data_IF_631897359912
#
_entry.id   IF_631897359912
#
_cell.length_a   1.000
_cell.length_b   1.000
_cell.length_c   1.000
_cell.angle_alpha   90.00
_cell.angle_beta   90.00
_cell.angle_gamma   90.00
#
_symmetry.space_group_name_H-M   'P 1'
#
loop_
_entity.id
_entity.type
_entity.pdbx_description
1 polymer ?
#
# COMPACT_ATOMS: atom_id res chain seq x y z
N UNK A 1 -5.42 39.11 49.37
CA UNK A 1 -4.59 38.32 48.88
C UNK A 1 -5.70 37.34 48.04
N UNK A 2 -5.32 37.57 46.60
CA UNK A 2 -6.28 36.89 45.97
C UNK A 2 -5.62 35.72 45.06
N UNK A 3 -5.48 34.92 45.61
CA UNK A 3 -4.42 33.19 44.42
C UNK A 3 -5.19 32.81 43.24
N UNK A 4 -5.06 33.44 41.94
CA UNK A 4 -5.58 33.54 41.07
C UNK A 4 -4.94 31.41 40.77
N UNK A 5 -5.83 30.24 41.03
CA UNK A 5 -4.97 29.24 40.35
C UNK A 5 -5.73 29.22 38.82
N UNK A 6 -4.39 28.61 38.22
CA UNK A 6 -4.76 29.28 36.90
C UNK A 6 -4.56 27.39 36.83
N UNK A 7 -5.27 26.74 36.18
CA UNK A 7 -5.94 25.51 35.82
C UNK A 7 -5.28 25.11 34.29
N UNK A 8 -3.89 24.81 34.47
CA UNK A 8 -3.34 24.38 32.57
C UNK A 8 -3.58 22.84 32.59
N UNK A 9 -4.84 22.86 31.82
CA UNK A 9 -5.68 21.53 31.04
C UNK A 9 -4.84 21.47 29.76
N UNK A 10 -3.82 20.45 29.99
CA UNK A 10 -2.83 19.85 28.72
C UNK A 10 -3.96 19.35 27.98
N UNK A 11 -4.50 19.66 26.73
CA UNK A 11 -5.24 19.40 25.91
C UNK A 11 -4.46 18.59 25.14
N UNK A 12 -4.17 17.09 25.16
CA UNK A 12 -3.78 16.11 24.44
C UNK A 12 -4.21 16.30 22.96
N UNK A 13 -3.31 16.63 22.21
CA UNK A 13 -3.33 16.78 20.72
C UNK A 13 -3.74 15.93 20.41
N UNK A 14 -4.59 15.08 19.35
CA UNK A 14 -4.34 13.61 18.88
C UNK A 14 -3.55 13.50 17.68
N UNK A 15 -2.07 13.01 18.47
CA UNK A 15 -1.19 12.98 17.68
C UNK A 15 -1.82 11.84 16.25
N UNK A 16 -2.16 12.86 15.24
CA UNK A 16 -3.00 11.89 13.87
C UNK A 16 -1.36 11.47 13.04
N UNK A 17 -0.35 10.65 13.58
CA UNK A 17 0.24 10.16 12.58
C UNK A 17 -0.65 9.12 11.19
N UNK A 18 -0.46 10.17 10.21
CA UNK A 18 -1.25 9.49 9.25
C UNK A 18 -1.09 7.90 9.06
N UNK A 19 -1.48 7.19 9.14
CA UNK A 19 -1.29 5.34 9.14
C UNK A 19 -1.62 5.44 8.03
N UNK A 20 -0.60 4.58 7.26
CA UNK A 20 -0.73 3.67 5.58
C UNK A 20 -2.01 3.08 5.67
N UNK A 21 -3.01 3.23 4.43
CA UNK A 21 -4.52 2.78 4.51
C UNK A 21 -3.78 0.99 4.26
N UNK A 22 -4.69 0.69 4.46
CA UNK A 22 -4.94 -0.85 4.38
C UNK A 22 -5.56 -1.35 2.69
N UNK A 23 -4.37 -1.99 2.23
CA UNK A 23 -4.27 -2.38 0.77
C UNK A 23 -5.79 -3.55 0.33
N UNK A 24 -6.02 -4.31 1.46
CA UNK A 24 -6.87 -5.15 1.17
C UNK A 24 -6.18 -6.60 0.50
N UNK A 25 -4.71 -7.02 0.61
CA UNK A 25 -4.16 -7.57 0.24
C UNK A 25 -2.78 -8.00 0.47
N UNK A 26 -1.81 -9.44 0.53
CA UNK A 26 -0.90 -9.43 0.88
C UNK A 26 -0.03 -10.10 -0.20
N UNK A 27 1.21 -9.56 -0.31
CA UNK A 27 2.03 -9.85 -1.62
C UNK A 27 2.87 -10.80 -1.00
N UNK A 28 3.93 -11.64 -1.66
CA UNK A 28 4.84 -12.17 -1.84
C UNK A 28 5.98 -11.49 -3.23
N UNK A 29 7.10 -10.98 -1.84
CA UNK A 29 7.90 -10.08 -2.67
C UNK A 29 8.87 -10.35 -2.85
N UNK A 30 10.07 -10.61 -4.20
CA UNK A 30 11.31 -10.91 -4.06
C UNK A 30 12.06 -9.30 -4.84
N UNK A 31 13.10 -9.11 -3.80
CA UNK A 31 13.88 -8.12 -4.12
C UNK A 31 15.15 -8.97 -4.64
N UNK A 32 15.74 -7.78 -4.88
CA UNK A 32 17.57 -7.66 -5.43
C UNK A 32 17.88 -6.58 -5.27
N UNK A 33 19.91 -6.78 -4.63
CA UNK A 33 20.49 -5.57 -5.13
C UNK A 33 20.41 -5.10 -3.64
N UNK A 34 21.21 -5.04 -2.86
CA UNK A 34 21.94 -4.68 -1.75
C UNK A 34 21.61 -2.78 -1.53
N UNK A 35 22.38 -2.53 -2.21
CA UNK A 35 23.14 -0.73 -2.08
C UNK A 35 21.88 0.14 -2.84
N UNK A 36 21.11 -0.44 -4.03
CA UNK A 36 19.80 -0.45 -4.59
C UNK A 36 18.95 -1.35 -5.05
N UNK A 37 17.88 -1.59 -4.32
CA UNK A 37 17.38 -2.49 -4.18
C UNK A 37 15.75 -2.47 -4.99
N UNK A 38 15.42 -3.13 -5.85
CA UNK A 38 14.75 -3.01 -6.89
C UNK A 38 13.72 -4.57 -6.46
N UNK A 39 12.46 -4.38 -6.80
CA UNK A 39 11.45 -5.59 -7.27
C UNK A 39 11.58 -6.00 -8.15
N UNK A 40 12.09 -7.43 -8.03
CA UNK A 40 12.15 -8.86 -9.20
C UNK A 40 10.75 -9.34 -9.49
N UNK A 41 9.81 -9.58 -8.41
CA UNK A 41 8.70 -10.63 -8.69
C UNK A 41 7.74 -10.08 -7.37
N UNK A 42 6.29 -9.52 -7.57
CA UNK A 42 5.76 -9.45 -6.76
C UNK A 42 4.15 -10.58 -7.10
N UNK A 43 3.73 -10.99 -6.10
CA UNK A 43 2.22 -12.19 -6.29
C UNK A 43 1.87 -12.13 -5.64
N UNK A 44 0.33 -12.48 -5.19
CA UNK A 44 -0.72 -12.35 -4.51
C UNK A 44 -0.50 -13.03 -3.59
N UNK A 45 -0.51 -13.22 -2.04
CA UNK A 45 -0.85 -14.30 -1.49
C UNK A 45 -2.01 -14.95 -1.14
N UNK A 46 -2.94 -13.41 -0.78
CA UNK A 46 -4.23 -13.13 -0.33
C UNK A 46 -4.40 -12.22 -0.33
N UNK A 47 -5.86 -11.75 -0.03
CA UNK A 47 -6.95 -10.96 -0.77
C UNK A 47 -8.13 -10.73 0.33
N UNK A 48 -8.64 -9.93 0.75
CA UNK A 48 -9.13 -9.81 2.35
C UNK A 48 -10.61 -9.28 1.30
N UNK A 49 -11.43 -10.40 1.87
CA UNK A 49 -13.18 -9.99 1.37
C UNK A 49 -13.83 -8.93 1.86
N UNK A 50 -14.57 -8.54 0.53
CA UNK A 50 -15.23 -7.47 0.94
C UNK A 50 -13.94 -5.91 0.53
N UNK A 51 -12.91 -6.25 0.67
CA UNK A 51 -11.86 -5.07 0.35
C UNK A 51 -12.19 -4.22 -0.79
N UNK A 52 -11.27 -3.53 -1.38
CA UNK A 52 -10.84 -2.43 -2.66
C UNK A 52 -10.42 -3.37 -3.28
N UNK A 53 -9.50 -4.18 -3.16
CA UNK A 53 -8.90 -4.80 -3.72
C UNK A 53 -9.49 -6.70 -4.54
N UNK A 54 -10.55 -7.09 -3.73
CA UNK A 54 -11.67 -8.08 -4.33
C UNK A 54 -12.58 -7.46 -5.08
N UNK A 55 -13.06 -6.29 -5.00
CA UNK A 55 -13.85 -5.56 -5.80
C UNK A 55 -13.02 -5.09 -7.25
N UNK A 56 -11.72 -5.11 -6.98
CA UNK A 56 -10.95 -4.47 -8.57
C UNK A 56 -10.49 -5.74 -9.20
N UNK A 57 -11.28 -7.22 -8.81
CA UNK A 57 -10.78 -8.30 -9.22
C UNK A 57 -9.55 -8.82 -8.89
N UNK A 58 -8.75 -8.53 -8.07
CA UNK A 58 -7.54 -8.95 -7.61
C UNK A 58 -8.19 -10.23 -7.31
N UNK A 59 -7.54 -11.69 -7.75
CA UNK A 59 -7.05 -12.64 -6.80
C UNK A 59 -5.54 -13.32 -6.83
N UNK A 60 -5.52 -14.43 -5.88
CA UNK A 60 -4.26 -15.24 -5.13
C UNK A 60 -3.75 -15.91 -6.48
N UNK A 61 -3.04 -15.70 -7.00
CA UNK A 61 -1.63 -15.95 -7.77
C UNK A 61 -1.89 -15.39 -9.13
N UNK A 62 -2.42 -14.17 -8.58
CA UNK A 62 -2.05 -12.75 -9.54
C UNK A 62 -0.77 -12.30 -9.58
N UNK A 63 0.09 -11.85 -10.79
CA UNK A 63 1.47 -11.19 -10.52
C UNK A 63 0.93 -10.08 -11.08
N UNK A 64 2.11 -8.85 -9.63
CA UNK A 64 1.86 -7.34 -10.17
C UNK A 64 3.18 -6.97 -10.82
N UNK A 65 3.08 -6.63 -12.07
CA UNK A 65 4.12 -6.26 -13.43
C UNK A 65 4.06 -4.67 -13.34
N UNK A 66 3.32 -4.16 -12.76
CA UNK A 66 3.27 -2.22 -12.28
C UNK A 66 3.02 -1.98 -10.94
N UNK A 67 3.31 -0.98 -10.64
CA UNK A 67 3.04 0.35 -9.29
C UNK A 67 2.73 1.29 -9.56
N UNK A 68 1.64 2.00 -9.93
CA UNK A 68 1.57 3.23 -10.08
C UNK A 68 2.32 3.61 -11.18
N UNK A 69 2.31 2.69 -12.44
CA UNK A 69 3.22 3.13 -13.38
C UNK A 69 4.99 2.47 -13.32
N UNK A 70 5.40 2.02 -11.85
CA UNK A 70 6.69 1.60 -11.90
C UNK A 70 6.90 0.30 -12.19
N UNK A 71 7.30 -0.31 -13.29
CA UNK A 71 7.26 -1.48 -13.68
C UNK A 71 8.15 -3.05 -12.99
N UNK A 72 7.65 -4.13 -12.56
CA UNK A 72 8.15 -4.81 -12.30
C UNK A 72 8.91 -6.06 -12.98
N UNK A 73 9.88 -6.41 -13.16
CA UNK A 73 10.85 -6.08 -12.68
C UNK A 73 11.75 -4.73 -13.07
N UNK A 74 12.19 -3.88 -11.90
CA UNK A 74 13.36 -2.87 -12.36
C UNK A 74 12.61 -1.44 -11.34
N UNK A 75 11.43 -1.72 -10.35
CA UNK A 75 10.91 -0.98 -9.86
C UNK A 75 12.07 -0.49 -8.14
N UNK A 76 11.88 0.31 -8.24
CA UNK A 76 12.71 0.90 -6.67
C UNK A 76 11.72 0.13 -5.70
N UNK A 77 12.55 -0.65 -4.79
CA UNK A 77 11.76 -1.26 -3.17
C UNK A 77 11.20 0.03 -2.37
N UNK A 78 12.14 0.91 -2.83
CA UNK A 78 11.29 2.61 -1.40
C UNK A 78 10.30 2.79 -2.69
N UNK A 79 10.19 2.90 -4.03
CA UNK A 79 9.15 3.69 -4.76
C UNK A 79 7.62 2.92 -4.94
N UNK A 80 8.44 1.62 -4.49
CA UNK A 80 7.40 0.33 -4.42
C UNK A 80 6.68 0.44 -2.95
N UNK A 81 7.05 0.70 -2.02
CA UNK A 81 6.45 0.92 -0.84
C UNK A 81 5.81 2.56 -0.42
N UNK A 82 6.51 3.20 -1.23
CA UNK A 82 5.92 4.35 -1.10
C UNK A 82 4.52 4.77 -1.18
N UNK A 83 4.25 3.76 -2.71
CA UNK A 83 3.23 3.68 -3.36
C UNK A 83 2.38 3.13 -2.74
N UNK A 84 2.40 1.79 -2.26
CA UNK A 84 1.76 0.97 -1.48
C UNK A 84 1.28 1.52 0.03
N UNK A 85 2.27 2.51 0.18
CA UNK A 85 2.01 2.99 1.65
C UNK A 85 1.38 4.28 2.00
N UNK A 86 0.72 4.66 1.01
CA UNK A 86 0.13 6.01 1.10
C UNK A 86 -1.08 5.92 1.84
N UNK A 87 -1.84 7.19 2.20
CA UNK A 87 -2.79 7.35 3.41
C UNK A 87 -3.98 6.48 3.34
N UNK A 88 -4.58 6.14 3.80
CA UNK A 88 -6.34 5.82 3.65
C UNK A 88 -7.10 6.48 2.65
N UNK A 89 -7.87 6.59 1.78
CA UNK A 89 -8.47 7.12 0.90
C UNK A 89 -7.69 7.49 -0.31
N UNK A 90 -6.41 7.41 -0.53
CA UNK A 90 -5.68 7.19 -1.94
C UNK A 90 -5.93 5.98 -2.43
N UNK A 91 -5.74 6.35 -3.81
CA UNK A 91 -5.77 5.15 -5.29
C UNK A 91 -4.29 4.56 -4.93
N UNK A 92 -4.16 3.58 -5.15
CA UNK A 92 -2.87 2.68 -6.36
C UNK A 92 -3.42 1.74 -7.20
N UNK A 93 -2.71 2.35 -8.61
CA UNK A 93 -2.84 1.71 -9.86
C UNK A 93 -1.82 0.68 -9.48
N UNK A 94 -2.70 -0.68 -9.80
CA UNK A 94 -1.67 -1.72 -10.14
C UNK A 94 -1.87 -2.47 -11.91
N UNK A 95 -0.96 -2.77 -12.09
CA UNK A 95 -0.80 -3.38 -14.07
C UNK A 95 -0.93 -5.21 -13.44
N UNK A 96 -1.37 -5.64 -12.94
CA UNK A 96 -1.24 -7.18 -12.83
C UNK A 96 -1.77 -7.93 -14.33
N UNK A 97 -1.01 -9.44 -13.70
CA UNK A 97 -1.15 -10.48 -14.84
C UNK A 97 -1.76 -11.93 -14.11
N UNK A 98 -2.39 -11.98 -14.65
CA UNK A 98 -2.93 -13.50 -14.21
C UNK A 98 -2.22 -14.41 -14.84
N UNK A 99 -2.39 -16.12 -14.59
CA UNK A 99 -2.11 -16.87 -14.29
C UNK A 99 -1.94 -17.66 -16.22
N UNK A 100 -2.84 -17.28 -16.80
CA UNK A 100 -3.55 -17.05 -17.69
C UNK A 100 -2.47 -16.41 -19.15
N UNK A 101 -1.63 -15.62 -18.50
CA UNK A 101 -1.20 -14.37 -18.86
C UNK A 101 -1.69 -13.09 -19.56
N UNK A 102 -3.42 -13.35 -19.25
CA UNK A 102 -4.22 -12.16 -19.60
C UNK A 102 -3.49 -10.75 -18.76
N UNK A 103 -3.86 -9.45 -18.82
CA UNK A 103 -2.85 -8.10 -18.14
C UNK A 103 -4.19 -7.57 -18.10
N UNK A 104 -4.44 -7.18 -16.67
CA UNK A 104 -5.67 -6.00 -16.41
C UNK A 104 -5.28 -4.82 -14.98
N UNK A 105 -6.10 -3.60 -15.42
CA UNK A 105 -5.19 -2.74 -14.30
C UNK A 105 -6.31 -2.93 -13.37
N UNK A 106 -5.89 -2.77 -12.12
CA UNK A 106 -6.48 -2.81 -10.58
C UNK A 106 -6.26 -1.79 -9.93
N UNK A 107 -6.94 -0.66 -9.36
CA UNK A 107 -7.27 0.62 -9.11
C UNK A 107 -7.82 0.13 -7.59
N UNK A 108 -6.89 0.66 -6.54
CA UNK A 108 -7.26 -0.06 -5.40
C UNK A 108 -7.30 1.04 -4.43
N UNK A 109 -8.62 1.45 -4.04
CA UNK A 109 -8.49 2.61 -2.61
C UNK A 109 -8.09 1.70 -1.67
N UNK A 110 -7.04 2.61 -0.64
CA UNK A 110 -6.67 2.12 0.84
C UNK A 110 -7.60 2.35 1.64
N UNK A 111 -7.81 1.73 2.60
CA UNK A 111 -9.30 1.72 3.04
C UNK A 111 -8.21 2.38 5.16
#
# INVERSE_FOLDING_TARGET
MKRIVVLLALLSLPSFAAEPGDKGFQMDVSVSGFFSPEVKQATIKSVVENSSAEQAGIVIGDDVIAIDGCEIPGCSASTAKDALQKPAGEVVVLTMKKPDGSIYEARVTLQ
#
